data_IF_431500594140
#
_entry.id   IF_431500594140
#
_cell.length_a   1.000
_cell.length_b   1.000
_cell.length_c   1.000
_cell.angle_alpha   90.00
_cell.angle_beta   90.00
_cell.angle_gamma   90.00
#
_symmetry.space_group_name_H-M   'P 1'
#
loop_
_entity.id
_entity.type
_entity.pdbx_description
1 polymer ?
#
# COMPACT_ATOMS: atom_id res chain seq x y z
N UNK A 1 -4.73 5.11 22.17
CA UNK A 1 -3.36 5.74 22.53
C UNK A 1 -2.55 4.22 22.45
N UNK A 2 -2.71 3.10 22.63
CA UNK A 2 -1.63 1.91 22.23
C UNK A 2 -1.40 1.66 20.69
N UNK A 3 -2.78 1.75 20.36
CA UNK A 3 -2.81 1.28 18.44
C UNK A 3 -1.70 2.33 18.30
N UNK A 4 -2.10 3.42 18.41
CA UNK A 4 -0.94 4.63 17.62
C UNK A 4 0.45 4.16 17.70
N UNK A 5 1.00 3.42 18.84
CA UNK A 5 2.26 3.63 19.62
C UNK A 5 3.13 2.13 18.85
N UNK A 6 1.70 0.91 18.59
CA UNK A 6 2.13 -0.51 18.19
C UNK A 6 2.03 0.18 16.26
N UNK A 7 1.21 0.99 15.72
CA UNK A 7 1.43 1.13 14.30
C UNK A 7 3.45 1.75 14.20
N UNK A 8 3.43 2.70 15.55
CA UNK A 8 5.15 3.00 15.32
C UNK A 8 5.62 1.95 15.64
N UNK A 9 5.87 1.14 16.31
CA UNK A 9 6.19 -0.08 16.37
C UNK A 9 6.85 -0.91 15.58
N UNK A 10 5.50 -0.91 14.75
CA UNK A 10 5.74 -2.19 13.42
C UNK A 10 6.27 -1.45 12.48
N UNK A 11 5.61 -0.41 12.12
CA UNK A 11 6.57 0.31 10.96
C UNK A 11 7.90 0.41 10.70
N UNK A 12 8.64 0.72 12.19
CA UNK A 12 9.71 0.72 12.59
C UNK A 12 10.74 -1.06 12.07
N UNK A 13 9.60 -2.04 12.08
CA UNK A 13 10.21 -3.24 12.19
C UNK A 13 9.66 -3.80 11.09
N UNK A 14 9.30 -2.79 9.50
CA UNK A 14 9.04 -3.73 8.78
C UNK A 14 10.14 -4.45 7.88
N UNK A 15 10.00 -5.54 7.14
CA UNK A 15 11.09 -6.04 6.40
C UNK A 15 10.16 -6.92 5.88
N UNK A 16 10.86 -6.78 4.22
CA UNK A 16 10.71 -8.25 3.31
C UNK A 16 10.07 -8.93 3.56
N UNK A 17 10.20 -9.91 4.28
CA UNK A 17 9.76 -11.14 4.92
C UNK A 17 8.01 -10.91 5.80
N UNK A 18 7.92 -9.90 6.20
CA UNK A 18 7.26 -9.58 7.12
C UNK A 18 6.12 -8.60 6.61
N UNK A 19 6.20 -8.47 5.72
CA UNK A 19 5.93 -7.22 5.17
C UNK A 19 3.77 -7.28 5.12
N UNK A 20 4.08 -8.44 4.13
CA UNK A 20 2.71 -9.39 3.56
C UNK A 20 1.81 -9.75 5.01
N UNK A 21 2.67 -10.53 6.35
CA UNK A 21 1.84 -10.34 6.90
C UNK A 21 1.39 -9.32 8.07
N UNK A 22 2.28 -8.42 8.14
CA UNK A 22 2.10 -7.12 8.92
C UNK A 22 1.11 -6.24 8.00
N UNK A 23 0.73 -6.53 6.76
CA UNK A 23 -0.74 -6.02 5.76
C UNK A 23 -1.81 -6.38 6.13
N UNK A 24 -2.12 -7.48 6.27
CA UNK A 24 -2.62 -8.49 6.60
C UNK A 24 -3.71 -8.06 8.47
N UNK A 25 -2.64 -8.30 9.05
CA UNK A 25 -2.63 -7.98 10.05
C UNK A 25 -3.41 -6.05 10.21
N UNK A 26 -2.74 -5.72 9.59
CA UNK A 26 -3.11 -4.03 9.71
C UNK A 26 -4.59 -4.09 9.48
N UNK A 27 -4.78 -4.77 8.22
CA UNK A 27 -6.44 -4.55 7.51
C UNK A 27 -7.70 -5.45 9.01
N UNK A 28 -7.20 -6.36 8.89
CA UNK A 28 -7.88 -7.28 9.94
C UNK A 28 -8.24 -6.54 11.67
N UNK A 29 -7.43 -5.51 12.04
CA UNK A 29 -7.12 -4.42 13.18
C UNK A 29 -7.97 -2.89 12.48
N UNK A 30 -7.90 -2.87 11.33
CA UNK A 30 -8.33 -1.79 10.78
C UNK A 30 -7.30 -0.37 11.39
N UNK A 31 -6.46 -1.01 11.28
CA UNK A 31 -5.43 -0.03 11.32
C UNK A 31 -4.34 1.14 10.70
N UNK A 32 -5.40 1.77 10.12
CA UNK A 32 -5.37 2.46 8.14
C UNK A 32 -4.22 2.87 7.99
N UNK A 33 -3.69 3.49 9.47
CA UNK A 33 -2.25 4.16 9.39
C UNK A 33 -0.86 3.46 9.14
N UNK A 34 -0.77 1.88 9.69
CA UNK A 34 0.06 0.90 9.21
C UNK A 34 -0.33 0.58 8.40
N UNK A 35 -1.24 0.11 7.81
CA UNK A 35 -1.80 -0.21 6.59
C UNK A 35 -0.93 0.59 5.27
N UNK A 36 -1.78 2.15 5.19
CA UNK A 36 -0.67 2.90 4.65
C UNK A 36 0.59 2.97 4.23
N UNK A 37 1.41 3.07 5.48
CA UNK A 37 2.98 2.40 5.89
C UNK A 37 3.20 0.81 5.37
N UNK A 38 2.47 0.39 4.90
CA UNK A 38 3.02 -0.67 4.58
C UNK A 38 2.58 -1.38 3.30
N UNK A 39 1.77 -0.93 2.82
CA UNK A 39 1.54 -0.58 1.68
C UNK A 39 2.86 -0.11 0.26
N UNK A 40 3.00 1.35 1.22
CA UNK A 40 4.19 2.07 0.89
C UNK A 40 6.00 1.72 0.75
N UNK A 41 5.80 0.76 2.00
CA UNK A 41 7.04 -0.21 2.01
C UNK A 41 6.97 -1.28 1.03
N UNK A 42 5.77 -1.46 0.89
CA UNK A 42 5.57 -3.10 -0.04
C UNK A 42 5.76 -2.63 -1.50
N UNK A 43 5.44 -1.39 -2.03
CA UNK A 43 5.76 -0.38 -3.28
C UNK A 43 7.18 -0.34 -3.74
N UNK A 44 7.72 0.42 -2.72
CA UNK A 44 9.23 0.32 -2.70
C UNK A 44 10.00 -0.95 -2.56
N UNK A 45 9.77 -1.72 -1.95
CA UNK A 45 10.41 -3.10 -2.16
C UNK A 45 9.39 -3.74 -3.32
N UNK A 46 8.72 -3.82 -4.08
CA UNK A 46 8.33 -4.68 -5.01
C UNK A 46 8.79 -5.65 -4.91
N UNK A 47 9.94 -5.96 -6.12
CA UNK A 47 10.46 -6.80 -6.64
C UNK A 47 11.07 -7.86 -5.34
N UNK A 48 11.40 -7.39 -3.78
CA UNK A 48 11.84 -8.64 -3.37
C UNK A 48 10.32 -8.84 -2.14
N UNK A 49 10.04 -8.46 -2.09
CA UNK A 49 8.60 -8.91 -1.53
C UNK A 49 7.68 -9.59 -2.40
N UNK A 50 7.59 -9.59 -3.55
CA UNK A 50 6.98 -10.40 -4.55
C UNK A 50 7.17 -11.98 -4.25
N UNK A 51 8.93 -12.02 -4.04
CA UNK A 51 9.36 -13.45 -3.99
C UNK A 51 8.94 -14.11 -2.72
N UNK A 52 8.99 -13.20 -1.57
CA UNK A 52 8.50 -13.93 -0.15
C UNK A 52 7.28 -15.28 -0.55
N UNK A 53 7.47 -16.14 0.59
CA UNK A 53 6.40 -17.10 0.75
C UNK A 53 5.08 -16.40 1.19
N UNK A 54 5.34 -14.97 2.19
CA UNK A 54 4.15 -14.86 2.92
C UNK A 54 3.25 -13.55 1.84
N UNK A 55 3.90 -12.89 0.60
CA UNK A 55 3.37 -12.59 -0.53
C UNK A 55 2.22 -13.56 -1.36
N UNK A 56 3.03 -14.81 -1.75
CA UNK A 56 2.19 -15.35 -2.57
C UNK A 56 1.19 -15.93 -1.73
N UNK A 57 1.22 -16.22 -0.30
CA UNK A 57 0.29 -16.79 0.44
C UNK A 57 -1.20 -15.80 0.56
N UNK A 58 -0.66 -14.26 0.64
CA UNK A 58 -1.74 -13.31 0.73
C UNK A 58 -2.51 -13.15 -1.02
N UNK A 59 -1.83 -13.19 -2.21
CA UNK A 59 -2.41 -13.27 -3.09
C UNK A 59 -3.79 -14.60 -2.94
N UNK A 60 -3.57 -15.32 -2.25
CA UNK A 60 -4.41 -16.33 -2.21
C UNK A 60 -5.39 -16.63 -1.43
N UNK A 61 -5.34 -15.88 -0.24
CA UNK A 61 -6.18 -15.40 0.87
C UNK A 61 -6.61 -14.14 0.99
N UNK A 62 -5.89 -13.08 0.83
CA UNK A 62 -6.36 -11.98 0.56
C UNK A 62 -6.77 -11.10 -0.29
N UNK A 63 -6.55 -11.44 -1.45
CA UNK A 63 -6.58 -10.81 -2.85
C UNK A 63 -6.90 -9.29 -3.10
N UNK A 64 -8.05 -8.98 -2.04
CA UNK A 64 -8.05 -7.34 -2.08
C UNK A 64 -7.22 -6.24 -1.55
N UNK A 65 -6.10 -6.71 -0.84
CA UNK A 65 -4.86 -6.36 -0.32
C UNK A 65 -4.01 -6.09 -1.28
N UNK A 66 -4.45 -6.70 -2.41
CA UNK A 66 -3.05 -6.57 -3.83
C UNK A 66 -3.64 -5.52 -4.43
N UNK A 67 -5.04 -5.69 -4.49
CA UNK A 67 -5.54 -4.67 -5.75
C UNK A 67 -5.92 -3.26 -4.93
N UNK A 68 -5.87 -3.07 -3.40
CA UNK A 68 -5.61 -1.68 -2.40
C UNK A 68 -3.91 -1.51 -2.96
N UNK A 69 -3.19 -2.21 -2.75
CA UNK A 69 -1.73 -1.97 -3.22
C UNK A 69 -1.58 -1.51 -4.55
N UNK A 70 -2.13 -1.95 -5.49
CA UNK A 70 -2.15 -1.95 -6.82
C UNK A 70 -2.74 0.19 -7.17
N UNK A 71 -4.06 0.03 -6.70
CA UNK A 71 -4.77 1.35 -6.11
C UNK A 71 -4.07 2.51 -5.54
N UNK A 72 -3.62 2.04 -4.62
CA UNK A 72 -2.27 3.12 -4.04
C UNK A 72 -1.30 3.58 -4.91
N UNK A 73 -0.33 2.58 -5.56
CA UNK A 73 0.25 2.87 -6.42
C UNK A 73 -0.21 3.71 -7.74
N UNK A 74 -0.86 3.15 -8.58
CA UNK A 74 -1.99 4.10 -9.13
C UNK A 74 -1.99 5.07 -8.98
N UNK A 75 -2.12 5.61 -7.56
CA UNK A 75 -3.36 7.22 -7.30
C UNK A 75 -2.01 7.98 -7.02
N UNK A 76 -0.83 7.04 -6.65
CA UNK A 76 0.58 8.14 -6.59
C UNK A 76 1.10 8.51 -7.81
N UNK A 77 0.99 8.16 -8.99
CA UNK A 77 1.18 8.01 -10.45
C UNK A 77 0.80 9.43 -11.43
N UNK A 78 -0.41 10.04 -10.32
CA UNK A 78 -1.32 10.62 -11.48
C UNK A 78 -0.37 12.11 -10.71
N UNK A 79 0.40 12.77 -11.90
CA UNK A 79 0.43 14.81 -11.81
C UNK A 79 -0.83 15.03 -11.32
N UNK A 80 -1.03 15.84 -10.42
CA UNK A 80 -1.86 17.10 -10.40
C UNK A 80 -2.30 17.63 -11.34
N UNK A 81 -3.70 16.84 -11.59
CA UNK A 81 -4.05 17.63 -13.29
C UNK A 81 -3.84 19.35 -13.67
N UNK A 82 -3.02 19.88 -14.42
CA UNK A 82 -2.88 21.43 -14.41
C UNK A 82 -4.06 22.00 -14.91
N UNK A 83 -4.44 23.30 -15.12
CA UNK A 83 -5.52 23.96 -15.27
C UNK A 83 -6.05 23.56 -17.12
N UNK A 84 -8.03 23.13 -17.24
CA UNK A 84 -8.06 22.76 -18.21
C UNK A 84 -8.08 23.28 -19.42
N UNK A 85 -7.42 22.54 -20.41
CA UNK A 85 -7.08 23.43 -21.76
C UNK A 85 -8.44 23.93 -22.52
N UNK A 86 -8.39 25.18 -22.36
CA UNK A 86 -9.82 26.10 -23.13
C UNK A 86 -9.77 25.47 -24.88
N UNK A 87 -11.00 24.83 -24.89
CA UNK A 87 -11.74 24.73 -26.10
C UNK A 87 -11.59 25.52 -26.69
N UNK A 88 -10.62 25.87 -27.64
CA UNK A 88 -10.85 26.80 -29.58
C UNK A 88 -12.10 26.58 -30.01
N UNK A 89 -12.98 27.45 -29.79
CA UNK A 89 -13.92 27.52 -30.70
C UNK A 89 -13.34 28.45 -32.03
N UNK A 90 -13.09 27.30 -33.14
CA UNK A 90 -13.10 27.55 -34.52
C UNK A 90 -14.74 28.56 -34.82
N UNK A 91 -13.71 29.30 -35.41
CA UNK A 91 -14.57 30.82 -36.28
C UNK A 91 -15.68 30.51 -37.08
#
# INVERSE_FOLDING_TARGET
KLKVMCEEALCVNLSVETAAETLILADLHSADQLKAQTIDFINTHATDVMETSGWQNMITTHSHLIAEAFRALATQQIPPIGPPRKRVKMS
#
